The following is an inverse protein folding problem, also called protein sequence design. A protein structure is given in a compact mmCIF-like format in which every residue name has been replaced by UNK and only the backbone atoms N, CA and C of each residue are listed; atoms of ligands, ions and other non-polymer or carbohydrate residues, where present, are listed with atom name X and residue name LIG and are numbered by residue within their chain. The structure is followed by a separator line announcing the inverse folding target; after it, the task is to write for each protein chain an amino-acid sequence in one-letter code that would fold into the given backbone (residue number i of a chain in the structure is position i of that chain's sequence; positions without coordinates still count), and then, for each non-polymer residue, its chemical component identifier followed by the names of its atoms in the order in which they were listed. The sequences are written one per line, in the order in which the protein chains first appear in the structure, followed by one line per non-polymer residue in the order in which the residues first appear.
data_IF_700342575334
#
_entry.id   IF_700342575334
#
_cell.length_a   1.000
_cell.length_b   1.000
_cell.length_c   1.000
_cell.angle_alpha   90.00
_cell.angle_beta   90.00
_cell.angle_gamma   90.00
#
_symmetry.space_group_name_H-M   'P 1'
#
loop_
_entity.id
_entity.type
_entity.pdbx_description
1 polymer ?
#
# COMPACT_ATOMS: atom_id res chain seq x y z
N UNK A 1 24.26 -20.58 12.38
CA UNK A 1 23.64 -19.32 13.65
C UNK A 1 22.68 -18.56 12.33
N UNK A 2 21.67 -18.61 13.00
CA UNK A 2 20.19 -17.88 12.56
C UNK A 2 18.99 -18.98 12.79
N UNK A 3 18.68 -19.20 14.09
CA UNK A 3 17.38 -20.24 14.02
C UNK A 3 16.25 -19.28 14.25
N UNK A 4 15.81 -18.53 13.99
CA UNK A 4 14.32 -17.67 13.90
C UNK A 4 14.72 -16.23 13.08
N UNK A 5 14.02 -16.15 11.60
CA UNK A 5 13.91 -15.48 10.62
C UNK A 5 13.21 -14.03 11.14
N UNK A 6 13.10 -13.07 11.12
CA UNK A 6 12.17 -12.28 11.20
C UNK A 6 10.90 -12.56 10.13
N UNK A 7 9.58 -12.89 10.64
CA UNK A 7 8.94 -13.22 9.53
C UNK A 7 7.69 -12.45 9.75
N UNK A 8 6.62 -11.58 8.93
CA UNK A 8 5.45 -11.18 9.14
C UNK A 8 4.59 -11.34 8.55
N UNK A 9 3.36 -11.47 8.94
CA UNK A 9 2.18 -11.65 8.20
C UNK A 9 1.59 -11.05 7.25
N UNK A 10 0.84 -11.14 6.15
CA UNK A 10 0.74 -10.57 4.97
C UNK A 10 -0.88 -9.70 5.66
N UNK A 11 -0.37 -8.12 4.85
CA UNK A 11 -1.09 -7.12 5.37
C UNK A 11 -2.00 -6.31 4.65
N UNK A 12 -2.69 -6.13 4.58
CA UNK A 12 -4.15 -5.39 3.85
C UNK A 12 -4.60 -4.23 4.72
N UNK A 13 -4.23 -3.28 4.19
CA UNK A 13 -4.77 -2.07 4.95
C UNK A 13 -6.06 -0.86 4.01
N UNK A 14 -7.41 -1.10 4.43
CA UNK A 14 -8.22 0.04 3.94
C UNK A 14 -8.48 0.76 4.06
N UNK A 15 -9.18 1.71 3.56
CA UNK A 15 -9.73 3.04 3.15
C UNK A 15 -8.59 4.26 3.85
N UNK A 16 -7.37 3.70 2.86
CA UNK A 16 -6.29 4.56 2.41
C UNK A 16 -6.09 5.96 1.95
N UNK A 17 -5.74 7.08 2.67
CA UNK A 17 -5.92 7.97 1.79
C UNK A 17 -4.38 8.31 0.73
N UNK A 18 -4.19 8.84 0.02
CA UNK A 18 -2.74 9.48 -0.78
C UNK A 18 -1.64 10.69 0.08
N UNK A 19 -2.48 10.87 1.12
CA UNK A 19 -1.29 11.67 1.75
C UNK A 19 -0.77 10.89 2.89
N UNK A 20 -1.32 9.91 3.17
CA UNK A 20 -1.01 8.85 4.55
C UNK A 20 0.50 8.77 3.86
N UNK A 21 1.66 7.95 4.99
CA UNK A 21 2.99 7.78 4.73
C UNK A 21 2.99 6.15 4.24
N UNK A 22 2.15 5.36 4.68
CA UNK A 22 1.93 3.90 4.15
C UNK A 22 1.44 4.19 2.53
N UNK A 23 1.52 5.20 2.15
CA UNK A 23 0.82 5.28 0.51
C UNK A 23 2.70 6.35 -0.30
N UNK A 24 3.03 7.05 0.80
CA UNK A 24 3.98 7.38 -0.31
C UNK A 24 5.26 6.70 -0.01
N UNK A 25 5.47 6.17 0.84
CA UNK A 25 7.28 5.42 1.41
C UNK A 25 6.94 3.85 1.14
N UNK A 26 7.50 3.21 0.85
CA UNK A 26 7.72 1.77 0.49
C UNK A 26 8.14 0.97 2.19
N UNK A 27 7.58 0.24 2.38
CA UNK A 27 7.69 -0.59 3.57
C UNK A 27 8.08 -1.79 3.60
N UNK A 28 8.78 -2.20 2.59
CA UNK A 28 9.60 -3.59 2.18
C UNK A 28 9.28 -4.44 3.07
N UNK A 29 8.13 -5.22 3.17
CA UNK A 29 6.87 -5.79 3.93
C UNK A 29 5.83 -6.40 2.77
N UNK A 30 5.25 -7.63 3.36
CA UNK A 30 4.31 -8.16 2.36
C UNK A 30 2.63 -7.34 2.84
N UNK A 31 2.67 -5.68 2.78
CA UNK A 31 1.93 -4.69 2.73
C UNK A 31 1.27 -4.33 2.07
N UNK A 32 0.18 -4.74 1.55
CA UNK A 32 -1.19 -4.13 0.67
C UNK A 32 -1.81 -2.74 1.00
N UNK A 33 -1.98 -1.66 0.68
CA UNK A 33 -2.75 -0.84 0.78
C UNK A 33 -4.27 -0.90 -0.47
N UNK A 34 -5.06 -0.35 -0.29
CA UNK A 34 -6.34 0.09 -0.53
C UNK A 34 -7.56 1.23 -0.32
N UNK A 35 -7.36 1.63 -1.79
CA UNK A 35 -8.22 2.77 -1.81
C UNK A 35 -9.60 2.84 -2.66
N UNK A 36 -10.61 3.69 -2.71
CA UNK A 36 -11.71 3.63 -3.13
C UNK A 36 -11.28 4.49 -4.08
N UNK A 37 -12.41 4.63 -5.26
CA UNK A 37 -12.74 5.69 -6.17
C UNK A 37 -14.29 5.71 -6.65
N UNK A 38 -14.52 6.53 -7.41
CA UNK A 38 -15.93 6.67 -7.57
C UNK A 38 -16.11 6.92 -8.94
N UNK A 39 -14.76 7.55 -9.79
CA UNK A 39 -15.13 7.58 -10.74
C UNK A 39 -14.05 6.28 -12.20
N UNK A 40 -14.24 6.03 -13.28
CA UNK A 40 -13.10 5.62 -13.75
C UNK A 40 -11.81 6.22 -13.85
N UNK A 41 -11.97 7.59 -14.86
CA UNK A 41 -11.15 8.80 -15.08
C UNK A 41 -10.47 9.11 -13.28
N UNK A 42 -10.64 9.07 -12.09
CA UNK A 42 -9.72 9.29 -10.58
C UNK A 42 -9.21 7.66 -10.38
N UNK A 43 -10.02 6.55 -11.34
CA UNK A 43 -9.59 5.66 -10.70
C UNK A 43 -7.97 5.45 -11.60
N UNK A 44 -7.89 6.21 -12.87
CA UNK A 44 -6.74 6.05 -13.94
C UNK A 44 -5.53 7.47 -13.66
N UNK A 45 -6.39 8.00 -12.95
CA UNK A 45 -5.36 9.21 -12.60
C UNK A 45 -5.01 9.12 -11.22
N UNK A 46 -5.54 7.91 -10.27
CA UNK A 46 -4.48 7.42 -8.96
C UNK A 46 -3.89 6.35 -9.59
N UNK A 47 -3.90 5.64 -10.51
CA UNK A 47 -2.97 4.68 -10.86
C UNK A 47 -1.44 5.31 -11.31
N UNK A 48 -2.09 6.67 -12.16
CA UNK A 48 -0.74 7.47 -12.78
C UNK A 48 -0.29 8.17 -11.66
N UNK A 49 -0.66 8.25 -11.21
CA UNK A 49 0.13 9.27 -9.53
C UNK A 49 0.80 8.38 -8.67
N UNK A 50 2.31 8.18 -9.11
CA UNK A 50 3.24 7.28 -8.61
C UNK A 50 4.37 8.23 -9.27
N UNK A 51 5.56 8.36 -8.18
CA UNK A 51 7.15 8.71 -9.05
C UNK A 51 7.86 7.36 -9.07
#
# INVERSE_FOLDING_TARGET
HLSKGFFVEPTIIGDVDTSMQIWREEVFGPVLCMKTFKTEEEAIELANDTR
#
